data_IF_776979875696
#
_entry.id   IF_776979875696
#
_cell.length_a   1.000
_cell.length_b   1.000
_cell.length_c   1.000
_cell.angle_alpha   90.00
_cell.angle_beta   90.00
_cell.angle_gamma   90.00
#
_symmetry.space_group_name_H-M   'P 1'
#
loop_
_entity.id
_entity.type
_entity.pdbx_description
1 polymer ?
#
# COMPACT_ATOMS: atom_id res chain seq x y z
N UNK A 1 -12.61 -11.93 9.06
CA UNK A 1 -12.00 -10.75 9.46
C UNK A 1 -13.17 -9.64 8.88
N UNK A 2 -14.01 -9.52 10.04
CA UNK A 2 -14.62 -7.94 9.99
C UNK A 2 -15.06 -7.21 10.85
N UNK A 3 -14.82 -7.32 12.09
CA UNK A 3 -14.50 -6.56 13.48
C UNK A 3 -13.68 -5.39 13.24
N UNK A 4 -12.64 -5.37 11.93
CA UNK A 4 -11.57 -3.81 12.07
C UNK A 4 -11.86 -2.95 11.04
N UNK A 5 -12.78 -3.06 10.58
CA UNK A 5 -13.58 -1.58 9.69
C UNK A 5 -13.59 -0.17 9.97
N UNK A 6 -14.45 -0.83 11.81
CA UNK A 6 -15.15 0.64 12.42
C UNK A 6 -14.55 1.15 12.84
N UNK A 7 -12.74 0.93 13.20
CA UNK A 7 -12.07 1.71 13.88
C UNK A 7 -10.65 1.80 13.00
N UNK A 8 -11.57 3.24 12.34
CA UNK A 8 -9.99 3.63 11.07
C UNK A 8 -8.84 4.02 11.29
N UNK A 9 -8.51 4.48 13.00
CA UNK A 9 -7.19 5.09 13.76
C UNK A 9 -6.87 3.30 14.84
N UNK A 10 -5.61 3.32 14.65
CA UNK A 10 -5.41 2.38 16.26
C UNK A 10 -4.60 3.78 17.07
N UNK A 11 -4.29 4.24 18.16
CA UNK A 11 -3.60 4.84 19.03
C UNK A 11 -2.36 3.69 18.95
N UNK A 12 -1.09 4.19 18.75
CA UNK A 12 -0.14 3.23 19.22
C UNK A 12 0.83 4.66 19.78
N UNK A 13 1.23 4.36 21.21
CA UNK A 13 2.18 4.74 22.00
C UNK A 13 2.07 6.37 21.63
N UNK A 14 0.85 6.47 21.66
CA UNK A 14 0.08 8.33 21.42
C UNK A 14 -0.02 8.65 20.47
N UNK A 15 0.39 8.04 19.24
CA UNK A 15 0.63 8.18 17.80
C UNK A 15 -0.81 7.70 17.01
N UNK A 16 -1.92 8.32 16.28
CA UNK A 16 -2.38 7.84 15.33
C UNK A 16 -2.06 6.85 14.10
N UNK A 17 -2.38 5.56 14.17
CA UNK A 17 -1.72 4.88 13.15
C UNK A 17 -3.06 4.72 12.35
N UNK A 18 -3.10 4.45 11.08
CA UNK A 18 -4.23 4.01 10.27
C UNK A 18 -3.90 3.06 9.34
N UNK A 19 -4.97 1.95 9.37
CA UNK A 19 -5.11 0.81 8.89
C UNK A 19 -5.56 0.88 7.52
N UNK A 20 -4.75 1.03 6.13
CA UNK A 20 -4.80 0.38 5.33
C UNK A 20 -4.93 -0.71 4.36
N UNK A 21 -5.57 -0.84 3.56
CA UNK A 21 -5.67 -2.22 2.91
C UNK A 21 -4.80 -2.23 2.01
N UNK A 22 -3.87 -3.23 1.81
CA UNK A 22 -2.97 -3.19 0.97
C UNK A 22 -3.59 -3.76 -0.73
N UNK A 23 -3.32 -2.70 -1.25
CA UNK A 23 -4.11 -2.42 -3.01
C UNK A 23 -2.42 -2.43 -4.12
N UNK A 24 -3.15 -2.91 -5.04
CA UNK A 24 -1.91 -2.93 -6.03
C UNK A 24 -2.17 -1.01 -7.05
N UNK A 25 -1.17 -0.81 -6.79
CA UNK A 25 -1.14 0.95 -7.78
C UNK A 25 -2.27 0.80 -8.71
N UNK A 26 -1.92 -0.08 -9.64
CA UNK A 26 -3.17 -0.33 -10.51
C UNK A 26 -4.73 0.12 -9.95
N UNK A 27 -5.24 -1.09 -8.79
CA UNK A 27 -6.31 -0.56 -8.31
C UNK A 27 -6.76 0.60 -7.97
N UNK A 28 -5.40 1.32 -6.82
CA UNK A 28 -5.59 2.75 -6.26
C UNK A 28 -6.28 3.84 -7.35
N UNK A 29 -5.06 3.35 -8.75
CA UNK A 29 -5.57 4.33 -9.49
C UNK A 29 -7.09 4.30 -10.14
N UNK A 30 -7.54 3.32 -10.30
CA UNK A 30 -8.92 2.96 -10.75
C UNK A 30 -10.17 3.19 -9.49
N UNK A 31 -9.71 3.01 -8.17
CA UNK A 31 -10.60 3.99 -7.33
C UNK A 31 -10.55 5.58 -7.33
N UNK A 32 -8.87 5.94 -7.70
CA UNK A 32 -9.29 7.37 -8.30
C UNK A 32 -9.94 7.44 -9.54
N UNK A 33 -10.54 7.05 -10.61
CA UNK A 33 -10.92 7.47 -11.94
C UNK A 33 -12.36 7.37 -11.13
N UNK A 34 -13.04 6.69 -10.21
CA UNK A 34 -14.26 6.35 -9.84
C UNK A 34 -14.63 6.91 -9.00
N UNK A 35 -13.48 8.19 -7.91
CA UNK A 35 -14.11 9.16 -7.11
C UNK A 35 -14.99 10.20 -7.23
N UNK A 36 -15.18 10.82 -8.94
CA UNK A 36 -16.34 11.61 -8.57
C UNK A 36 -17.71 11.14 -8.53
N UNK A 37 -17.98 9.33 -9.18
CA UNK A 37 -19.11 8.58 -8.76
C UNK A 37 -19.32 8.62 -7.60
N UNK A 38 -18.45 8.12 -6.45
CA UNK A 38 -18.51 8.01 -4.93
C UNK A 38 -18.64 9.03 -4.93
N UNK A 39 -18.17 10.23 -5.46
CA UNK A 39 -18.53 11.56 -4.37
C UNK A 39 -19.98 11.80 -4.48
N UNK A 40 -20.51 11.42 -5.61
CA UNK A 40 -21.85 12.20 -5.78
C UNK A 40 -22.92 11.04 -4.90
N UNK A 41 -22.11 9.55 -4.89
CA UNK A 41 -23.19 8.85 -4.09
C UNK A 41 -22.42 8.60 -2.51
N UNK A 42 -21.76 9.14 -2.42
CA UNK A 42 -21.11 9.48 -0.74
C UNK A 42 -22.15 9.24 0.40
N UNK A 43 -23.46 10.11 -0.26
CA UNK A 43 -24.67 10.26 0.36
C UNK A 43 -25.26 9.01 0.92
N UNK A 44 -25.30 8.13 -0.15
CA UNK A 44 -26.21 7.32 0.02
C UNK A 44 -25.83 5.88 0.57
N UNK A 45 -24.89 6.01 0.98
CA UNK A 45 -23.87 4.78 1.68
C UNK A 45 -23.15 3.59 0.98
N UNK A 46 -21.96 4.20 -0.13
CA UNK A 46 -21.30 3.42 -0.69
C UNK A 46 -20.78 2.27 0.03
N UNK A 47 -20.25 1.03 -0.85
CA UNK A 47 -19.27 0.10 -0.50
C UNK A 47 -18.50 -0.32 -1.85
N UNK A 48 -17.24 -0.43 -1.09
CA UNK A 48 -16.14 -0.60 -2.01
C UNK A 48 -16.01 -2.30 -2.15
N UNK A 49 -15.92 -2.86 -3.24
CA UNK A 49 -16.03 -4.25 -3.20
C UNK A 49 -14.52 -4.76 -4.32
N UNK A 50 -13.69 -5.47 -4.18
CA UNK A 50 -13.01 -5.93 -4.42
C UNK A 50 -12.84 -6.62 -5.82
N UNK A 51 -12.27 -6.11 -6.58
CA UNK A 51 -10.82 -5.39 -6.89
C UNK A 51 -11.17 -4.48 -6.94
N UNK A 52 -12.22 -4.02 -7.95
CA UNK A 52 -12.76 -2.71 -7.96
C UNK A 52 -13.65 -2.30 -8.64
N UNK A 53 -14.97 -2.73 -7.67
CA UNK A 53 -16.37 -2.70 -7.61
C UNK A 53 -17.32 -1.73 -6.80
N UNK A 54 -17.77 -0.84 -6.98
CA UNK A 54 -18.88 0.22 -5.94
C UNK A 54 -19.63 -0.63 -6.17
N UNK A 55 -20.30 -0.86 -5.30
CA UNK A 55 -21.85 -1.34 -4.61
C UNK A 55 -22.22 -0.37 -3.86
N UNK A 56 -23.91 0.03 -4.47
CA UNK A 56 -24.38 1.22 -3.87
C UNK A 56 -25.84 1.05 -3.72
N UNK A 57 -26.69 1.70 -3.22
CA UNK A 57 -28.19 1.47 -3.19
C UNK A 57 -29.08 2.55 -4.18
N UNK A 58 -29.26 1.78 -5.21
CA UNK A 58 -30.33 3.05 -6.15
C UNK A 58 -31.55 2.10 -6.44
N UNK A 59 -32.66 3.15 -6.67
CA UNK A 59 -33.97 2.63 -6.56
C UNK A 59 -34.43 1.58 -6.29
N UNK A 60 -34.16 1.51 -4.21
CA UNK A 60 -34.28 0.20 -3.94
C UNK A 60 -33.82 -1.56 -4.05
N UNK A 61 -32.82 -0.98 -5.24
CA UNK A 61 -31.82 -1.94 -5.52
C UNK A 61 -30.41 -1.86 -5.29
N UNK A 62 -29.76 -2.86 -4.74
CA UNK A 62 -28.02 -3.09 -4.79
C UNK A 62 -27.70 -2.85 -6.01
N UNK A 63 -27.08 -1.51 -6.36
CA UNK A 63 -26.40 -1.36 -8.18
C UNK A 63 -24.97 -2.18 -7.51
N UNK A 64 -23.99 -2.07 -9.01
CA UNK A 64 -22.72 -2.32 -8.70
C UNK A 64 -22.27 -1.95 -9.92
N UNK A 65 -20.87 -1.11 -10.01
CA UNK A 65 -20.34 -0.79 -11.23
C UNK A 65 -19.18 -1.17 -10.87
N UNK A 66 -18.45 -1.22 -12.23
CA UNK A 66 -16.77 -1.22 -12.08
C UNK A 66 -16.30 -0.29 -12.96
N UNK A 67 -17.31 0.82 -14.07
CA UNK A 67 -16.46 1.67 -14.86
C UNK A 67 -16.86 2.69 -14.34
N UNK A 68 -16.53 4.18 -15.37
CA UNK A 68 -17.13 5.26 -15.37
C UNK A 68 -18.15 5.41 -16.07
N UNK A 69 -18.06 4.57 -17.25
CA UNK A 69 -18.87 4.39 -18.33
C UNK A 69 -20.43 3.12 -18.12
N UNK A 70 -20.08 2.57 -17.03
CA UNK A 70 -21.35 1.82 -16.43
C UNK A 70 -21.99 3.22 -15.38
N UNK A 71 -21.54 3.97 -14.80
CA UNK A 71 -22.17 4.84 -13.90
C UNK A 71 -22.88 5.87 -15.51
N UNK A 72 -22.12 6.29 -16.49
CA UNK A 72 -22.77 7.04 -17.07
C UNK A 72 -24.25 6.50 -17.94
N UNK A 73 -24.19 5.20 -18.26
CA UNK A 73 -25.31 4.61 -18.75
C UNK A 73 -26.66 4.55 -17.51
N UNK A 74 -26.52 4.72 -16.23
CA UNK A 74 -27.55 4.32 -15.25
C UNK A 74 -28.31 5.91 -15.84
N UNK A 75 -29.71 5.68 -15.19
CA UNK A 75 -30.61 6.59 -15.72
C UNK A 75 -30.73 7.22 -14.54
N UNK A 76 -30.71 8.82 -14.56
CA UNK A 76 -30.54 9.87 -13.30
C UNK A 76 -29.25 9.76 -12.96
N UNK A 77 -28.16 9.30 -13.29
CA UNK A 77 -26.65 10.11 -13.19
C UNK A 77 -26.39 11.22 -13.77
N UNK A 78 -25.64 12.17 -13.61
CA UNK A 78 -25.22 13.44 -14.30
C UNK A 78 -24.46 12.93 -15.14
N UNK A 79 -24.54 13.46 -16.28
CA UNK A 79 -23.50 13.08 -17.77
C UNK A 79 -22.05 13.77 -17.75
N UNK A 80 -22.04 15.07 -16.91
CA UNK A 80 -20.96 15.27 -16.34
C UNK A 80 -19.97 14.70 -15.65
N UNK A 81 -19.73 13.38 -15.30
CA UNK A 81 -19.28 12.82 -14.71
C UNK A 81 -17.40 12.80 -14.94
N UNK A 82 -17.28 12.61 -16.58
CA UNK A 82 -16.55 12.45 -16.65
C UNK A 82 -15.22 13.58 -17.09
N UNK A 83 -16.34 15.51 -17.40
CA UNK A 83 -15.30 16.55 -16.69
C UNK A 83 -14.89 16.58 -15.40
N UNK A 84 -15.17 15.92 -14.55
CA UNK A 84 -14.54 16.05 -12.99
C UNK A 84 -13.99 15.60 -12.91
N UNK A 85 -13.74 14.14 -13.16
CA UNK A 85 -12.70 13.28 -13.15
C UNK A 85 -11.24 13.47 -14.12
N UNK A 86 -11.51 14.01 -15.30
CA UNK A 86 -10.25 14.63 -16.02
C UNK A 86 -9.79 15.86 -15.27
N UNK A 87 -10.32 16.45 -13.84
CA UNK A 87 -9.80 17.59 -13.53
C UNK A 87 -8.86 16.99 -12.31
N UNK A 88 -9.33 16.25 -11.69
CA UNK A 88 -8.74 15.84 -10.72
C UNK A 88 -7.93 14.62 -10.33
N UNK A 89 -7.59 14.32 -12.01
CA UNK A 89 -6.01 13.07 -12.69
C UNK A 89 -5.21 13.64 -12.71
N UNK A 90 -3.91 13.81 -11.39
CA UNK A 90 -2.63 14.08 -12.24
C UNK A 90 -2.08 13.32 -13.69
N UNK A 91 -1.42 14.48 -14.41
CA UNK A 91 -1.07 13.50 -15.78
C UNK A 91 -0.52 12.14 -15.93
N UNK A 92 -1.24 11.21 -15.99
CA UNK A 92 -0.87 9.83 -16.88
C UNK A 92 -0.25 9.95 -18.00
N UNK A 93 1.10 10.36 -17.58
CA UNK A 93 2.30 9.95 -18.00
C UNK A 93 1.82 8.45 -19.00
N UNK A 94 1.52 8.77 -20.36
CA UNK A 94 0.92 7.64 -21.35
C UNK A 94 2.83 6.63 -21.07
N UNK A 95 2.18 5.45 -20.62
CA UNK A 95 2.94 4.21 -21.04
C UNK A 95 3.26 4.37 -22.10
N UNK A 96 4.25 4.87 -22.67
CA UNK A 96 4.25 4.57 -24.49
C UNK A 96 4.26 3.19 -24.58
N UNK A 97 3.65 2.77 -25.95
CA UNK A 97 3.50 1.63 -26.54
C UNK A 97 4.75 1.81 -27.62
N UNK A 98 6.00 1.79 -27.02
CA UNK A 98 7.13 1.57 -27.45
C UNK A 98 7.67 0.20 -28.35
N UNK A 99 7.29 -0.31 -29.14
CA UNK A 99 7.64 -0.86 -29.60
C UNK A 99 8.72 -0.63 -30.10
N UNK A 100 9.72 -1.35 -29.41
CA UNK A 100 11.39 -1.68 -29.50
C UNK A 100 11.59 -2.14 -28.36
N UNK A 101 12.64 -2.83 -28.19
CA UNK A 101 13.70 -3.78 -27.19
C UNK A 101 15.32 -2.60 -27.37
N UNK A 102 15.49 -1.83 -26.40
CA UNK A 102 17.06 -1.84 -26.14
C UNK A 102 17.26 -2.58 -25.21
N UNK A 103 17.98 -3.22 -25.52
CA UNK A 103 19.08 -4.43 -25.12
C UNK A 103 19.43 -3.80 -23.67
N UNK A 104 19.14 -4.53 -22.41
CA UNK A 104 19.18 -4.79 -20.92
C UNK A 104 20.73 -4.56 -20.80
N UNK A 105 21.25 -3.13 -20.96
CA UNK A 105 22.52 -3.17 -20.05
C UNK A 105 22.23 -2.49 -18.28
N UNK A 106 22.44 -3.82 -18.10
CA UNK A 106 22.69 -4.15 -16.46
C UNK A 106 23.77 -2.75 -15.92
N UNK A 107 23.39 -1.74 -15.59
CA UNK A 107 24.02 -1.18 -14.60
C UNK A 107 24.08 -1.56 -13.40
N UNK A 108 24.25 -2.69 -13.37
CA UNK A 108 24.34 -3.44 -11.61
C UNK A 108 24.54 -2.21 -10.81
N UNK A 109 23.72 -1.00 -10.01
CA UNK A 109 23.95 -0.62 -8.98
C UNK A 109 24.63 -1.51 -7.64
N UNK A 110 25.50 -1.53 -7.76
CA UNK A 110 26.50 -2.20 -6.63
C UNK A 110 26.38 -1.29 -5.10
N UNK A 111 24.70 -1.83 -4.60
CA UNK A 111 24.81 -2.20 -3.29
C UNK A 111 25.53 -2.91 -2.65
N UNK A 112 26.69 -2.63 -2.05
CA UNK A 112 27.44 -3.39 -1.22
C UNK A 112 26.36 -4.20 0.05
N UNK A 113 25.41 -4.92 -0.20
CA UNK A 113 25.01 -5.78 1.20
C UNK A 113 26.23 -6.68 1.27
N UNK A 114 26.64 -6.61 2.90
CA UNK A 114 27.67 -7.78 3.12
C UNK A 114 27.50 -8.63 3.57
N UNK A 115 28.27 -9.43 2.81
CA UNK A 115 27.55 -11.29 2.75
C UNK A 115 27.34 -11.72 4.16
N UNK A 116 26.28 -12.42 4.19
CA UNK A 116 26.24 -13.58 5.61
C UNK A 116 27.71 -14.37 5.97
N UNK A 117 28.18 -13.90 5.21
CA UNK A 117 29.98 -14.54 5.52
C UNK A 117 30.43 -13.38 6.56
N UNK A 118 30.45 -12.19 6.96
CA UNK A 118 31.02 -11.60 7.75
C UNK A 118 30.50 -11.32 8.94
N UNK A 119 29.01 -11.28 8.90
CA UNK A 119 28.21 -11.31 10.41
C UNK A 119 28.86 -12.65 11.60
N UNK A 120 29.31 -13.35 11.34
CA UNK A 120 29.42 -14.72 11.78
C UNK A 120 31.05 -14.59 12.44
N UNK A 121 31.90 -13.86 11.63
CA UNK A 121 33.08 -13.01 12.46
C UNK A 121 32.95 -12.38 13.55
N UNK A 122 31.99 -11.36 12.90
CA UNK A 122 31.85 -10.28 14.52
C UNK A 122 31.66 -10.93 15.86
N UNK A 123 30.38 -11.55 15.83
CA UNK A 123 29.57 -12.49 16.48
C UNK A 123 31.03 -13.09 17.73
N UNK A 124 31.66 -14.33 16.79
CA UNK A 124 32.84 -14.68 17.22
C UNK A 124 34.07 -14.34 17.95
N UNK A 125 34.15 -12.62 17.56
CA UNK A 125 35.60 -11.75 18.09
C UNK A 125 34.46 -10.82 19.42
N UNK A 126 33.19 -11.15 19.28
CA UNK A 126 32.56 -10.43 20.81
C UNK A 126 32.37 -11.60 21.94
N UNK A 127 32.08 -12.88 21.43
CA UNK A 127 32.03 -13.99 22.47
C UNK A 127 33.06 -13.99 23.10
N UNK A 128 35.16 -13.91 22.56
CA UNK A 128 35.79 -14.00 23.16
C UNK A 128 36.02 -13.09 23.63
N UNK A 129 35.94 -11.90 23.21
CA UNK A 129 35.94 -10.39 23.99
C UNK A 129 35.57 -10.77 25.95
N UNK A 130 33.95 -11.32 25.58
CA UNK A 130 33.46 -11.23 27.28
C UNK A 130 33.68 -12.48 27.77
N UNK A 131 34.75 -13.29 26.95
CA UNK A 131 35.15 -14.17 28.15
C UNK A 131 36.49 -14.08 28.30
N UNK A 132 37.23 -12.94 28.23
CA UNK A 132 38.36 -12.67 28.90
C UNK A 132 38.41 -11.68 29.99
N UNK A 133 36.82 -10.93 30.32
CA UNK A 133 36.74 -10.37 31.45
C UNK A 133 36.63 -10.58 32.71
N UNK A 134 35.62 -12.51 31.98
CA UNK A 134 35.33 -13.06 32.93
C UNK A 134 36.40 -14.37 33.91
N UNK A 135 37.29 -14.12 33.39
CA UNK A 135 38.38 -14.59 34.07
C UNK A 135 39.59 -14.08 34.99
N UNK A 136 38.74 -12.61 35.37
CA UNK A 136 39.87 -11.83 36.05
C UNK A 136 39.15 -12.31 37.22
N UNK A 137 38.36 -12.32 37.36
CA UNK A 137 37.31 -12.43 39.03
C UNK A 137 37.48 -13.83 39.86
N UNK A 138 38.54 -15.14 39.51
CA UNK A 138 38.63 -16.16 40.72
C UNK A 138 39.80 -15.94 41.05
N UNK A 139 40.16 -14.67 41.64
CA UNK A 139 41.29 -15.29 43.00
C UNK A 139 40.84 -14.01 44.28
N UNK A 140 40.81 -14.77 45.24
CA UNK A 140 40.41 -14.40 46.55
C UNK A 140 39.39 -14.67 47.06
N UNK A 141 39.05 -15.88 47.56
CA UNK A 141 38.33 -16.08 48.93
C UNK A 141 38.70 -17.62 49.28
N UNK A 142 39.83 -17.61 49.54
CA UNK A 142 40.09 -19.20 50.90
C UNK A 142 40.66 -18.36 52.30
N UNK A 143 39.59 -18.84 53.37
CA UNK A 143 39.97 -18.20 54.73
C UNK A 143 40.20 -19.18 55.48
#
# INVERSE_FOLDING_TARGET
>A
MAAVRDTTSIEFEGHRVGLNQDLSLITLQRRRLLRPVTDLLREKGIKWGHPFRLHFPWQNELLSIRTLEEAQRLEGMPQNLGDRAQKAAPPVQQLGSDKEHPKTNNRRCKTHKPSTVERKKERAALIRSLRSQASVSEMDSDH
#
